data_IF_519832886893
#
_entry.id   IF_519832886893
#
_cell.length_a   1.000
_cell.length_b   1.000
_cell.length_c   1.000
_cell.angle_alpha   90.00
_cell.angle_beta   90.00
_cell.angle_gamma   90.00
#
_symmetry.space_group_name_H-M   'P 1'
#
loop_
_entity.id
_entity.type
_entity.pdbx_description
1 polymer ?
#
# COMPACT_ATOMS: atom_id res chain seq x y z
N UNK A 1 -35.54 19.25 29.57
CA UNK A 1 -35.39 17.65 30.10
C UNK A 1 -33.88 18.57 30.90
N UNK A 2 -33.84 18.08 32.29
CA UNK A 2 -32.95 18.69 33.13
C UNK A 2 -31.43 17.61 32.52
N UNK A 3 -30.35 18.35 32.88
CA UNK A 3 -28.73 17.77 32.48
C UNK A 3 -28.63 16.10 33.71
N UNK A 4 -29.40 16.14 34.60
CA UNK A 4 -29.51 15.27 35.61
C UNK A 4 -30.15 13.76 35.41
N UNK A 5 -29.73 13.23 35.01
CA UNK A 5 -29.17 11.24 35.31
C UNK A 5 -28.33 10.67 34.33
N UNK A 6 -27.69 11.04 33.64
CA UNK A 6 -27.18 10.20 32.71
C UNK A 6 -26.12 9.19 33.63
N UNK A 7 -26.05 7.97 33.22
CA UNK A 7 -25.38 6.36 34.12
C UNK A 7 -23.87 7.28 33.79
N UNK A 8 -23.13 6.98 34.95
CA UNK A 8 -22.09 7.45 35.54
C UNK A 8 -20.89 7.17 34.12
N UNK A 9 -20.71 5.61 33.75
CA UNK A 9 -20.18 5.66 32.46
C UNK A 9 -20.36 6.43 31.23
N UNK A 10 -21.49 7.16 30.68
CA UNK A 10 -22.08 7.95 29.85
C UNK A 10 -21.38 9.27 30.29
N UNK A 11 -21.76 9.23 31.36
CA UNK A 11 -20.78 10.79 31.84
C UNK A 11 -19.26 10.99 31.72
N UNK A 12 -18.62 9.69 31.91
CA UNK A 12 -16.99 9.47 31.77
C UNK A 12 -16.99 9.26 30.64
N UNK A 13 -17.64 8.87 29.73
CA UNK A 13 -17.61 8.94 28.05
C UNK A 13 -18.03 10.21 27.26
N UNK A 14 -18.79 10.61 27.60
CA UNK A 14 -18.99 12.19 27.48
C UNK A 14 -17.73 13.32 28.48
N UNK A 15 -17.35 13.29 29.31
CA UNK A 15 -16.05 13.33 29.91
C UNK A 15 -14.86 13.66 28.97
N UNK A 16 -14.22 12.49 29.07
CA UNK A 16 -13.44 11.85 28.15
C UNK A 16 -13.57 11.97 26.46
N UNK A 17 -14.66 12.61 26.09
CA UNK A 17 -15.25 12.86 25.33
C UNK A 17 -15.35 14.28 24.69
N UNK A 18 -14.99 15.16 25.64
CA UNK A 18 -14.91 16.83 25.67
C UNK A 18 -13.49 17.12 26.21
N UNK A 19 -12.90 16.13 27.02
CA UNK A 19 -11.06 16.77 27.20
C UNK A 19 -10.40 16.24 25.73
N UNK A 20 -11.02 15.37 25.36
CA UNK A 20 -10.15 14.93 23.68
C UNK A 20 -10.43 16.13 22.80
N UNK A 21 -12.11 16.54 22.80
CA UNK A 21 -12.01 17.90 21.82
C UNK A 21 -11.14 19.03 22.29
N UNK A 22 -10.83 18.92 23.00
CA UNK A 22 -10.75 20.75 24.31
C UNK A 22 -8.92 20.31 24.07
N UNK A 23 -8.63 19.01 24.01
CA UNK A 23 -7.09 18.88 23.36
C UNK A 23 -6.94 18.93 22.30
N UNK A 24 -7.63 18.51 21.24
CA UNK A 24 -7.68 18.73 19.99
C UNK A 24 -7.83 20.28 19.24
N UNK A 25 -8.62 21.23 19.77
CA UNK A 25 -9.11 22.33 19.71
C UNK A 25 -7.71 22.89 20.30
N UNK A 26 -7.13 22.79 20.82
CA UNK A 26 -5.70 23.59 21.40
C UNK A 26 -4.69 22.91 20.77
N UNK A 27 -4.66 21.70 19.92
CA UNK A 27 -3.49 21.23 19.37
C UNK A 27 -4.10 21.94 17.58
N UNK A 28 -4.88 21.94 17.36
CA UNK A 28 -5.37 22.82 16.07
C UNK A 28 -4.86 24.40 15.94
N UNK A 29 -5.21 24.82 17.38
CA UNK A 29 -4.79 26.47 17.78
C UNK A 29 -3.16 26.57 17.57
N UNK A 30 -2.55 25.99 18.28
CA UNK A 30 -1.12 26.09 18.15
C UNK A 30 -0.43 25.65 16.96
N UNK A 31 -0.98 24.49 16.12
CA UNK A 31 -0.98 23.90 14.82
C UNK A 31 -0.58 25.15 14.06
N UNK A 32 -2.14 25.78 14.14
CA UNK A 32 -2.45 27.24 12.90
C UNK A 32 -1.44 28.20 13.22
N UNK A 33 -1.25 28.41 14.66
CA UNK A 33 -0.34 29.46 14.82
C UNK A 33 1.40 29.40 14.45
N UNK A 34 1.34 27.87 14.79
CA UNK A 34 3.38 27.82 14.19
C UNK A 34 3.47 27.66 12.54
N UNK A 35 2.25 27.54 11.72
CA UNK A 35 2.16 27.20 10.32
C UNK A 35 1.65 28.19 9.42
N UNK A 36 1.86 29.79 9.58
CA UNK A 36 0.64 30.69 8.91
C UNK A 36 0.70 31.00 7.68
N UNK A 37 1.90 30.40 6.86
CA UNK A 37 2.55 30.57 5.58
C UNK A 37 2.00 28.92 4.88
N UNK A 38 1.81 27.75 6.05
CA UNK A 38 1.25 26.57 4.91
C UNK A 38 -0.51 27.13 4.52
N UNK A 39 -1.10 28.01 6.26
CA UNK A 39 -1.93 28.24 5.85
C UNK A 39 -2.85 29.36 4.55
N UNK A 40 -1.77 30.04 4.26
CA UNK A 40 -2.15 30.65 3.39
C UNK A 40 -2.06 30.50 1.61
N UNK A 41 -0.85 29.16 1.88
CA UNK A 41 -1.14 28.62 0.97
C UNK A 41 -2.01 27.40 0.24
N UNK A 42 -2.65 26.63 1.62
CA UNK A 42 -3.63 26.09 1.44
C UNK A 42 -5.05 27.45 1.16
N UNK A 43 -5.26 28.42 1.23
CA UNK A 43 -6.08 29.03 0.48
C UNK A 43 -6.11 29.69 -0.59
N UNK A 44 -5.09 29.55 -0.96
CA UNK A 44 -4.72 29.91 -2.31
C UNK A 44 -5.20 28.77 -3.40
N UNK A 45 -4.59 27.58 -2.55
CA UNK A 45 -5.19 26.35 -3.35
C UNK A 45 -6.77 25.92 -3.61
N UNK A 46 -6.95 26.36 -2.30
CA UNK A 46 -8.50 26.08 -2.02
C UNK A 46 -9.13 26.69 -3.42
N UNK A 47 -8.80 28.07 -4.23
CA UNK A 47 -9.38 28.59 -5.04
C UNK A 47 -9.59 28.05 -6.33
N UNK A 48 -8.75 27.20 -6.59
CA UNK A 48 -8.12 26.31 -7.65
C UNK A 48 -8.66 25.03 -7.79
N UNK A 49 -8.03 24.33 -6.72
CA UNK A 49 -8.58 23.08 -6.36
C UNK A 49 -9.37 22.64 -5.30
N UNK A 50 -10.95 21.87 -5.37
CA UNK A 50 -11.93 21.57 -4.40
C UNK A 50 -11.32 21.15 -2.88
N UNK A 51 -11.40 22.05 -1.90
CA UNK A 51 -10.64 21.73 -0.58
C UNK A 51 -9.03 22.07 -0.47
N UNK A 52 -8.66 22.68 -1.48
CA UNK A 52 -6.80 23.08 -1.98
C UNK A 52 -6.57 21.36 -1.70
N UNK A 53 -6.66 20.41 -2.64
CA UNK A 53 -6.45 19.17 -2.57
C UNK A 53 -6.84 18.43 -3.56
N UNK A 54 -5.73 17.88 -4.21
CA UNK A 54 -5.59 17.05 -5.18
C UNK A 54 -5.34 15.23 -5.38
N UNK A 55 -5.18 15.07 -3.90
CA UNK A 55 -4.80 13.76 -3.45
C UNK A 55 -5.45 13.60 -1.88
N UNK A 56 -6.70 12.91 -1.52
CA UNK A 56 -7.34 13.05 -0.67
C UNK A 56 -6.55 12.88 0.61
N UNK A 57 -6.00 11.54 0.76
CA UNK A 57 -4.95 10.93 1.81
C UNK A 57 -3.72 12.37 2.51
N UNK A 58 -3.46 13.15 1.78
CA UNK A 58 -2.73 14.88 2.13
C UNK A 58 -3.32 15.66 2.87
N UNK A 59 -5.26 16.03 2.88
CA UNK A 59 -5.64 15.82 3.95
C UNK A 59 -5.85 16.08 4.99
N UNK A 60 -5.51 16.93 5.66
CA UNK A 60 -5.54 17.36 7.02
C UNK A 60 -6.00 18.25 8.37
N UNK A 61 -6.78 17.87 9.25
CA UNK A 61 -7.49 19.07 9.66
C UNK A 61 -6.50 19.94 10.71
N UNK A 62 -6.69 21.40 10.81
CA UNK A 62 -7.05 22.14 10.29
C UNK A 62 -6.92 22.48 8.83
N UNK A 63 -5.93 22.43 8.17
CA UNK A 63 -5.32 22.51 7.10
C UNK A 63 -3.72 21.96 6.84
N UNK A 64 -3.48 21.37 5.84
CA UNK A 64 -2.33 20.65 5.12
C UNK A 64 -1.06 21.45 5.43
N UNK A 65 0.04 20.87 5.74
CA UNK A 65 1.34 21.62 6.15
C UNK A 65 2.15 21.85 4.38
N UNK A 66 2.15 22.51 3.89
CA UNK A 66 3.11 22.80 2.73
C UNK A 66 4.72 22.66 2.83
N UNK A 67 4.87 21.64 2.09
CA UNK A 67 6.87 21.40 2.06
C UNK A 67 7.59 22.12 0.89
N UNK A 68 8.77 23.00 1.05
CA UNK A 68 9.30 23.88 0.33
C UNK A 68 10.35 22.92 0.28
N UNK A 69 11.03 22.01 0.30
CA UNK A 69 11.84 21.26 0.03
C UNK A 69 12.48 20.29 0.85
N UNK A 70 12.87 19.19 0.48
CA UNK A 70 13.46 17.80 0.82
C UNK A 70 15.00 17.84 0.88
N UNK A 71 15.46 16.30 1.52
CA UNK A 71 17.26 15.98 1.31
C UNK A 71 17.08 15.13 2.12
N UNK A 72 17.69 13.60 1.82
CA UNK A 72 17.41 12.56 2.74
C UNK A 72 16.75 12.21 2.88
N UNK A 73 16.55 12.44 4.62
CA UNK A 73 14.86 11.67 5.30
C UNK A 73 14.23 12.84 5.50
N UNK A 74 14.79 14.39 5.24
CA UNK A 74 14.51 15.72 5.84
C UNK A 74 13.79 15.88 5.12
N UNK A 75 12.15 16.88 5.58
CA UNK A 75 11.43 17.76 4.53
C UNK A 75 11.01 18.90 5.65
N UNK A 76 11.57 20.03 4.67
CA UNK A 76 11.45 21.68 5.37
C UNK A 76 9.98 22.34 4.89
N UNK A 77 9.39 22.90 6.12
CA UNK A 77 8.25 23.23 5.55
C UNK A 77 8.18 24.66 4.93
N UNK A 78 7.21 25.45 4.36
CA UNK A 78 7.32 26.83 4.05
C UNK A 78 7.41 27.76 5.37
N UNK A 79 6.79 27.62 6.26
CA UNK A 79 6.87 28.33 8.16
C UNK A 79 8.61 28.25 8.23
N UNK A 80 9.45 27.06 7.84
CA UNK A 80 10.85 26.59 8.33
C UNK A 80 11.31 26.19 8.94
N UNK A 81 10.05 24.84 9.38
CA UNK A 81 10.35 23.62 10.38
C UNK A 81 11.34 22.43 9.44
N UNK A 82 12.01 22.13 10.15
CA UNK A 82 12.20 21.12 9.76
C UNK A 82 11.78 19.39 10.51
N UNK A 83 11.42 18.75 9.54
CA UNK A 83 10.98 17.23 9.80
C UNK A 83 11.34 16.21 9.57
N UNK A 84 12.09 15.57 10.44
CA UNK A 84 12.23 13.85 10.00
C UNK A 84 11.11 13.18 8.75
N UNK A 85 11.06 12.98 8.17
CA UNK A 85 10.01 11.50 7.39
C UNK A 85 10.19 10.58 7.81
N UNK A 86 8.95 10.17 8.33
CA UNK A 86 8.62 8.52 8.53
C UNK A 86 7.76 7.90 7.65
N UNK A 87 7.03 8.80 6.97
CA UNK A 87 6.19 8.86 6.09
C UNK A 87 6.52 7.97 4.65
N UNK A 88 7.24 8.90 4.13
CA UNK A 88 8.32 8.42 3.15
C UNK A 88 7.60 8.18 1.57
N UNK A 89 6.68 9.44 1.33
CA UNK A 89 5.81 8.82 0.57
C UNK A 89 4.60 7.91 0.35
N UNK A 90 3.90 7.30 1.24
CA UNK A 90 3.38 6.31 1.58
C UNK A 90 3.87 4.89 1.06
N UNK A 91 5.03 4.82 1.17
CA UNK A 91 6.31 3.61 0.72
C UNK A 91 6.73 4.29 -0.34
N UNK A 92 6.29 4.92 -1.31
CA UNK A 92 7.12 5.30 -2.47
C UNK A 92 8.34 6.14 -2.75
N UNK A 93 8.81 6.76 -1.67
CA UNK A 93 10.03 7.83 -1.05
C UNK A 93 11.15 7.02 -0.37
N UNK A 94 10.96 5.78 -0.47
CA UNK A 94 11.88 4.79 0.57
C UNK A 94 13.57 5.12 0.06
N UNK A 95 13.58 6.08 -0.83
CA UNK A 95 14.96 6.35 -0.97
C UNK A 95 15.43 7.84 -0.66
N UNK A 96 14.18 8.45 0.16
CA UNK A 96 14.48 9.77 0.44
C UNK A 96 14.14 10.99 -0.50
N UNK A 97 14.59 12.06 -0.37
CA UNK A 97 14.47 12.83 -0.98
C UNK A 97 15.50 13.69 -1.70
N UNK A 98 16.42 13.31 -2.25
CA UNK A 98 17.31 13.52 -3.32
C UNK A 98 18.39 12.76 -3.16
N UNK A 99 18.15 11.08 -3.71
CA UNK A 99 19.29 9.89 -3.41
C UNK A 99 20.14 10.67 -4.84
N UNK A 100 21.88 10.69 -4.58
CA UNK A 100 22.32 10.74 -5.58
C UNK A 100 22.31 9.81 -6.60
N UNK A 101 22.21 8.70 -6.85
CA UNK A 101 22.19 7.47 -7.93
C UNK A 101 20.82 7.51 -8.79
N UNK A 102 19.61 8.11 -7.98
CA UNK A 102 18.55 8.13 -8.67
C UNK A 102 18.55 9.58 -9.44
N UNK A 103 19.27 10.45 -9.10
CA UNK A 103 19.21 12.15 -9.29
C UNK A 103 20.14 11.76 -10.82
N UNK A 104 21.16 11.22 -10.58
CA UNK A 104 22.46 10.85 -11.56
C UNK A 104 21.84 10.25 -12.79
N UNK A 105 20.78 9.25 -12.64
CA UNK A 105 19.96 8.32 -13.46
C UNK A 105 19.36 9.14 -14.53
N UNK A 106 18.53 10.02 -14.15
CA UNK A 106 17.21 11.31 -14.33
C UNK A 106 18.01 12.27 -15.04
N UNK A 107 19.15 12.96 -14.99
CA UNK A 107 19.92 13.69 -15.12
C UNK A 107 20.74 12.93 -16.39
N UNK A 108 20.94 11.68 -16.54
CA UNK A 108 21.25 11.27 -17.81
C UNK A 108 20.26 11.40 -18.84
N UNK A 109 19.32 10.33 -18.55
CA UNK A 109 18.18 10.50 -19.08
C UNK A 109 17.53 11.56 -19.53
N UNK A 110 17.63 12.83 -18.86
CA UNK A 110 17.27 14.28 -19.82
C UNK A 110 17.98 14.55 -20.56
N UNK A 111 19.54 14.34 -20.72
CA UNK A 111 20.09 14.51 -21.43
C UNK A 111 20.33 13.94 -23.25
N UNK A 112 18.99 12.66 -23.08
CA UNK A 112 19.37 12.13 -24.44
C UNK A 112 17.42 12.62 -24.57
N UNK A 113 16.77 13.28 -23.94
CA UNK A 113 15.45 13.91 -24.55
C UNK A 113 14.62 13.38 -24.07
N UNK A 114 13.12 13.60 -23.80
CA UNK A 114 12.18 12.87 -23.17
C UNK A 114 11.00 12.69 -24.12
N UNK A 115 10.13 12.31 -24.08
CA UNK A 115 8.67 11.84 -25.12
C UNK A 115 9.09 11.60 -26.38
N UNK A 116 10.00 10.54 -26.38
CA UNK A 116 10.31 10.03 -28.16
C UNK A 116 9.71 9.34 -28.57
N UNK A 117 8.30 9.08 -28.50
CA UNK A 117 7.34 8.86 -28.64
C UNK A 117 7.44 7.20 -30.22
N UNK A 118 8.49 6.54 -29.07
CA UNK A 118 8.94 4.94 -29.45
C UNK A 118 9.54 4.08 -28.36
N UNK A 119 10.12 3.35 -28.82
CA UNK A 119 10.73 2.07 -27.80
C UNK A 119 11.90 2.74 -27.09
N UNK A 120 12.74 2.53 -26.54
CA UNK A 120 13.80 3.34 -25.80
C UNK A 120 14.41 2.07 -24.76
N UNK A 121 16.06 2.85 -24.51
CA UNK A 121 17.03 1.50 -23.84
C UNK A 121 16.68 1.70 -22.68
N UNK A 122 15.95 2.23 -21.64
CA UNK A 122 15.82 2.18 -20.17
C UNK A 122 14.62 0.69 -20.01
N UNK A 123 13.48 0.66 -21.00
CA UNK A 123 12.37 0.01 -20.81
C UNK A 123 12.87 -1.37 -21.05
N UNK A 124 13.67 -1.40 -21.40
CA UNK A 124 14.09 -3.35 -21.45
C UNK A 124 14.61 -3.89 -20.33
N UNK A 125 16.12 -2.77 -19.77
CA UNK A 125 16.57 -2.66 -18.69
C UNK A 125 16.08 -3.03 -17.66
N UNK A 126 14.65 -2.01 -16.95
CA UNK A 126 14.10 -2.09 -15.96
C UNK A 126 13.06 -3.21 -15.88
N UNK A 127 12.67 -3.89 -17.02
CA UNK A 127 12.06 -4.89 -17.11
C UNK A 127 12.68 -6.50 -16.81
N UNK A 128 13.92 -6.25 -17.42
CA UNK A 128 14.47 -7.36 -16.94
C UNK A 128 15.13 -7.48 -15.48
N UNK A 129 15.71 -6.26 -15.19
CA UNK A 129 15.84 -5.85 -13.39
C UNK A 129 14.25 -6.09 -12.42
N UNK A 130 13.22 -5.98 -12.99
CA UNK A 130 12.09 -6.44 -12.15
C UNK A 130 11.63 -8.24 -12.24
N UNK A 131 11.89 -8.77 -13.73
CA UNK A 131 11.50 -9.75 -13.58
C UNK A 131 12.98 -10.74 -13.20
N UNK A 132 13.72 -10.06 -13.03
CA UNK A 132 15.26 -11.02 -12.68
C UNK A 132 15.03 -10.85 -10.72
N UNK A 133 14.63 -9.91 -10.68
CA UNK A 133 14.42 -9.52 -9.09
C UNK A 133 12.49 -10.64 -8.54
N UNK A 134 11.97 -10.65 -9.10
CA UNK A 134 10.31 -11.26 -8.72
C UNK A 134 10.15 -12.52 -9.49
N UNK A 135 11.29 -13.29 -9.87
CA UNK A 135 11.33 -14.44 -10.59
C UNK A 135 10.94 -15.45 -9.24
N UNK A 136 10.09 -16.76 -9.04
CA UNK A 136 9.58 -16.76 -10.03
C UNK A 136 7.95 -16.52 -10.05
N UNK A 137 7.78 -15.71 -9.51
CA UNK A 137 6.50 -15.27 -9.80
C UNK A 137 6.07 -13.80 -11.30
N UNK A 138 7.41 -13.17 -11.75
CA UNK A 138 7.17 -12.57 -12.68
C UNK A 138 7.98 -12.99 -13.98
N UNK A 139 7.20 -13.21 -14.44
CA UNK A 139 8.51 -13.80 -15.73
C UNK A 139 8.25 -13.23 -16.89
N UNK A 140 7.24 -12.31 -17.31
CA UNK A 140 7.10 -10.92 -17.69
C UNK A 140 6.17 -9.70 -17.50
N UNK A 141 6.66 -8.72 -18.02
CA UNK A 141 6.04 -7.38 -17.03
C UNK A 141 5.49 -6.09 -17.98
N UNK A 142 4.11 -5.78 -18.27
CA UNK A 142 4.38 -4.30 -18.54
C UNK A 142 3.92 -3.09 -17.58
N UNK A 143 4.38 -2.24 -18.24
CA UNK A 143 4.68 -1.00 -17.56
C UNK A 143 3.14 0.03 -17.31
N UNK A 144 3.20 0.42 -16.43
CA UNK A 144 1.72 1.69 -16.18
C UNK A 144 2.10 2.72 -15.25
N UNK A 145 1.36 4.05 -15.39
CA UNK A 145 1.54 4.90 -15.03
C UNK A 145 0.94 5.01 -13.63
N UNK A 146 0.69 4.08 -12.48
CA UNK A 146 0.47 3.99 -11.11
C UNK A 146 0.10 2.60 -10.73
N UNK A 147 0.20 2.23 -9.76
CA UNK A 147 -0.40 1.01 -8.79
C UNK A 147 -2.13 0.80 -9.17
N UNK A 148 -2.82 1.86 -9.31
CA UNK A 148 -4.45 1.96 -9.64
C UNK A 148 -4.33 1.13 -11.21
N UNK A 149 -3.11 1.65 -12.37
CA UNK A 149 -3.54 1.45 -13.22
C UNK A 149 -3.22 -0.21 -13.04
N UNK A 150 -1.98 -0.42 -12.97
CA UNK A 150 -1.76 -1.72 -12.41
C UNK A 150 -2.88 -3.36 -12.45
N UNK A 151 -3.44 -2.89 -10.74
CA UNK A 151 -4.67 -3.41 -10.73
C UNK A 151 -5.27 -3.71 -11.49
N UNK A 152 -5.52 -2.53 -12.22
CA UNK A 152 -6.64 -2.51 -13.01
C UNK A 152 -6.55 -3.56 -14.62
N UNK A 153 -5.82 -3.15 -14.92
CA UNK A 153 -4.96 -4.06 -15.94
C UNK A 153 -4.73 -5.85 -15.49
N UNK A 154 -4.30 -5.95 -14.31
CA UNK A 154 -4.17 -7.01 -13.70
C UNK A 154 -5.38 -7.76 -13.64
N UNK A 155 -6.29 -6.96 -13.26
CA UNK A 155 -7.66 -7.95 -12.86
C UNK A 155 -8.64 -7.88 -14.29
N UNK A 156 -8.71 -7.05 -15.22
CA UNK A 156 -9.21 -7.25 -16.83
C UNK A 156 -8.44 -8.37 -17.84
N UNK A 157 -7.17 -8.60 -17.44
CA UNK A 157 -5.80 -9.44 -18.01
C UNK A 157 -6.69 -10.61 -17.25
N UNK A 158 -7.29 -10.89 -15.97
CA UNK A 158 -7.57 -12.48 -15.42
C UNK A 158 -8.95 -12.37 -15.96
N UNK A 159 -9.82 -11.42 -16.27
CA UNK A 159 -10.98 -11.92 -16.79
C UNK A 159 -11.48 -12.18 -18.19
N UNK A 160 -10.37 -11.73 -18.74
CA UNK A 160 -9.81 -12.10 -20.14
C UNK A 160 -9.24 -13.27 -20.26
N UNK A 161 -8.39 -13.56 -19.09
CA UNK A 161 -7.96 -15.22 -19.46
C UNK A 161 -8.96 -16.15 -19.08
N UNK A 162 -10.19 -15.81 -18.38
CA UNK A 162 -10.58 -16.72 -17.93
C UNK A 162 -12.53 -16.49 -18.51
N UNK A 163 -12.58 -15.67 -19.12
CA UNK A 163 -13.92 -15.74 -19.65
C UNK A 163 -14.97 -15.10 -19.05
N UNK A 164 -14.56 -15.34 -17.59
CA UNK A 164 -15.30 -14.50 -16.23
C UNK A 164 -15.43 -13.40 -15.66
N UNK A 165 -16.39 -12.81 -15.07
CA UNK A 165 -16.36 -11.59 -14.46
C UNK A 165 -16.29 -11.00 -12.98
N UNK A 166 -16.92 -11.90 -11.98
CA UNK A 166 -16.71 -11.85 -10.59
C UNK A 166 -15.23 -11.59 -10.07
N UNK A 167 -14.84 -10.98 -9.20
CA UNK A 167 -13.80 -10.31 -8.62
C UNK A 167 -13.80 -10.87 -7.32
N UNK A 168 -13.00 -11.43 -6.49
CA UNK A 168 -13.20 -11.47 -5.06
C UNK A 168 -11.58 -10.59 -4.46
N UNK A 169 -12.22 -9.71 -3.72
CA UNK A 169 -11.56 -8.35 -2.79
C UNK A 169 -12.12 -8.76 -1.41
N UNK A 170 -11.69 -7.81 -0.14
CA UNK A 170 -11.39 -7.99 1.02
C UNK A 170 -12.21 -6.48 1.39
N UNK A 171 -13.00 -6.60 2.44
CA UNK A 171 -13.06 -5.24 3.40
C UNK A 171 -11.38 -5.33 3.89
N UNK A 172 -11.41 -3.68 3.98
CA UNK A 172 -9.58 -2.80 3.95
C UNK A 172 -9.16 -3.07 2.84
N UNK A 173 -9.26 -3.59 1.71
CA UNK A 173 -8.73 -3.68 0.54
C UNK A 173 -8.11 -2.16 0.08
N UNK A 174 -7.34 -1.39 -0.61
CA UNK A 174 -6.76 -0.74 -1.00
C UNK A 174 -6.45 -1.07 -2.50
N UNK A 175 -6.51 -1.42 -4.13
CA UNK A 175 -5.93 -1.25 -4.85
C UNK A 175 -5.71 -0.29 -5.89
N UNK A 176 -5.86 0.79 -4.95
CA UNK A 176 -5.87 2.41 -5.76
C UNK A 176 -7.58 3.21 -5.71
N UNK A 177 -7.53 3.92 -6.64
CA UNK A 177 -8.64 5.27 -6.22
C UNK A 177 -9.80 4.82 -6.82
N UNK A 178 -9.69 3.41 -7.37
CA UNK A 178 -10.84 3.03 -8.36
C UNK A 178 -11.49 1.48 -7.75
N UNK A 179 -10.62 1.27 -7.00
CA UNK A 179 -10.84 -0.20 -6.48
C UNK A 179 -10.01 -0.16 -5.07
N UNK A 180 -11.08 0.96 -3.94
CA UNK A 180 -10.89 0.80 -2.43
C UNK A 180 -12.37 0.10 -1.84
N UNK A 181 -11.91 -1.21 -0.99
CA UNK A 181 -13.01 -1.45 -0.34
C UNK A 181 -12.60 -1.62 1.35
N UNK A 182 -13.37 0.14 1.49
CA UNK A 182 -12.62 0.69 2.83
C UNK A 182 -13.90 0.03 3.92
N UNK A 183 -12.85 -0.23 5.00
CA UNK A 183 -13.99 -0.50 6.37
C UNK A 183 -14.80 0.16 7.15
N UNK A 184 -16.15 0.00 7.09
CA UNK A 184 -17.35 1.02 7.36
C UNK A 184 -17.18 1.43 8.59
N UNK A 185 -15.57 0.86 9.28
CA UNK A 185 -15.65 1.05 10.94
C UNK A 185 -15.08 2.76 10.73
N UNK A 186 -14.23 3.24 9.90
CA UNK A 186 -13.82 4.24 9.82
C UNK A 186 -14.72 5.57 9.65
N UNK A 187 -15.83 5.58 10.02
CA UNK A 187 -16.84 6.67 10.29
C UNK A 187 -17.25 7.16 9.19
N UNK A 188 -16.72 7.15 7.90
CA UNK A 188 -16.38 8.15 6.95
C UNK A 188 -17.76 7.67 6.01
N UNK A 189 -18.75 8.57 5.55
CA UNK A 189 -19.81 8.31 5.00
C UNK A 189 -19.61 8.45 2.94
N UNK A 190 -17.57 8.73 3.03
CA UNK A 190 -17.26 8.62 1.26
C UNK A 190 -17.77 7.74 0.67
N UNK A 191 -18.87 7.99 -0.34
CA UNK A 191 -18.73 6.85 -1.34
C UNK A 191 -18.31 6.55 -2.44
N UNK A 192 -18.05 5.28 -2.44
CA UNK A 192 -17.03 4.81 -3.63
C UNK A 192 -17.33 5.43 -4.69
N UNK A 193 -15.90 5.61 -5.54
CA UNK A 193 -15.94 5.43 -6.86
C UNK A 193 -15.22 4.37 -7.87
N UNK A 194 -15.88 3.48 -7.00
CA UNK A 194 -15.08 1.90 -7.58
C UNK A 194 -15.79 1.78 -8.79
N UNK A 195 -14.82 1.28 -9.78
CA UNK A 195 -15.21 0.77 -11.24
C UNK A 195 -16.31 0.00 -11.12
N UNK A 196 -17.50 -0.05 -11.68
CA UNK A 196 -18.42 -1.45 -11.57
C UNK A 196 -18.23 -2.31 -12.37
N UNK A 197 -17.44 -3.61 -11.67
CA UNK A 197 -17.15 -5.04 -11.69
C UNK A 197 -18.39 -5.44 -10.85
N UNK A 198 -18.25 -6.87 -10.51
CA UNK A 198 -19.33 -7.88 -10.26
C UNK A 198 -17.95 -8.45 -9.02
N UNK A 199 -18.32 -7.03 -7.68
CA UNK A 199 -17.21 -7.54 -7.04
C UNK A 199 -17.87 -8.45 -5.85
N UNK A 200 -17.08 -9.54 -5.39
CA UNK A 200 -17.44 -9.90 -3.99
C UNK A 200 -16.07 -9.87 -2.98
N UNK A 201 -17.13 -9.38 -1.91
CA UNK A 201 -16.35 -8.97 -0.38
C UNK A 201 -16.50 -9.64 0.25
N UNK A 202 -14.93 -9.97 0.64
CA UNK A 202 -14.87 -11.56 1.84
C UNK A 202 -13.97 -10.79 2.40
N UNK A 203 -14.17 -11.42 3.51
CA UNK A 203 -13.26 -10.80 5.29
C UNK A 203 -12.07 -11.34 5.10
N UNK A 204 -10.89 -10.19 5.33
CA UNK A 204 -9.41 -10.41 5.49
C UNK A 204 -9.16 -11.04 6.92
N UNK A 205 -8.45 -12.21 6.56
CA UNK A 205 -8.25 -13.40 7.85
C UNK A 205 -9.15 -13.96 8.53
N UNK A 206 -10.28 -13.98 7.57
CA UNK A 206 -11.68 -15.10 8.03
C UNK A 206 -11.86 -15.92 6.84
N UNK A 207 -11.29 -17.31 7.29
CA UNK A 207 -11.06 -18.05 5.98
C UNK A 207 -12.64 -18.53 6.01
N UNK A 208 -13.49 -18.77 7.25
CA UNK A 208 -15.18 -19.37 7.21
C UNK A 208 -15.71 -18.56 6.73
N UNK A 209 -15.96 -17.21 7.00
CA UNK A 209 -16.52 -16.17 5.99
C UNK A 209 -15.79 -15.60 4.83
N UNK A 210 -15.06 -16.21 4.65
CA UNK A 210 -14.54 -16.02 2.88
C UNK A 210 -14.79 -17.23 2.26
N UNK A 211 -15.00 -18.23 2.61
CA UNK A 211 -15.55 -19.59 2.22
C UNK A 211 -17.28 -19.96 1.86
N UNK A 212 -18.03 -18.78 3.13
CA UNK A 212 -19.41 -18.76 3.15
C UNK A 212 -20.12 -18.16 1.66
N UNK A 213 -19.00 -16.88 1.83
CA UNK A 213 -19.44 -16.10 0.29
C UNK A 213 -19.15 -16.52 -0.97
N UNK A 214 -17.51 -17.52 -1.15
CA UNK A 214 -17.35 -18.04 -2.18
C UNK A 214 -17.97 -19.34 -3.00
N UNK A 215 -18.79 -19.92 -1.33
CA UNK A 215 -19.61 -20.98 -1.99
C UNK A 215 -20.97 -20.79 -2.31
N UNK A 216 -21.77 -19.57 -2.18
CA UNK A 216 -22.58 -18.89 -2.96
C UNK A 216 -22.74 -18.60 -4.34
N UNK A 217 -21.46 -18.76 -4.71
CA UNK A 217 -21.10 -18.24 -5.96
C UNK A 217 -21.70 -19.44 -7.09
N UNK A 218 -21.85 -19.05 -8.47
CA UNK A 218 -22.01 -20.18 -9.81
C UNK A 218 -21.21 -20.68 -9.90
N UNK A 219 -21.08 -21.87 -9.97
CA UNK A 219 -19.91 -22.51 -10.48
C UNK A 219 -19.22 -22.14 -11.79
N UNK A 220 -17.62 -21.86 -11.68
CA UNK A 220 -17.01 -21.49 -12.41
C UNK A 220 -17.39 -19.96 -12.99
N UNK A 221 -17.59 -19.03 -12.11
CA UNK A 221 -18.09 -17.53 -12.04
C UNK A 221 -16.79 -16.62 -11.41
N UNK A 222 -15.91 -17.28 -11.01
CA UNK A 222 -15.03 -16.31 -9.97
C UNK A 222 -13.89 -16.41 -11.36
N UNK A 223 -13.56 -14.96 -11.69
CA UNK A 223 -12.49 -14.55 -12.42
C UNK A 223 -10.85 -14.54 -11.77
N UNK A 224 -11.07 -14.24 -10.25
CA UNK A 224 -9.85 -13.29 -10.16
C UNK A 224 -9.72 -13.59 -8.31
N UNK A 225 -8.87 -13.83 -7.99
CA UNK A 225 -8.89 -13.11 -6.11
C UNK A 225 -8.17 -12.15 -5.96
N UNK A 226 -8.14 -10.72 -5.94
CA UNK A 226 -7.02 -10.21 -5.65
C UNK A 226 -7.24 -9.24 -4.42
N UNK A 227 -5.78 -9.74 -3.67
CA UNK A 227 -5.41 -9.08 -2.25
C UNK A 227 -4.16 -8.64 -2.57
N UNK A 228 -3.69 -7.60 -1.06
CA UNK A 228 -2.76 -7.29 -0.41
C UNK A 228 -2.06 -8.75 0.47
N UNK A 229 -0.76 -9.01 0.49
CA UNK A 229 -0.61 -9.89 1.09
C UNK A 229 -0.13 -9.30 2.58
N UNK A 230 -0.46 -7.85 2.77
CA UNK A 230 -0.31 -7.44 3.99
C UNK A 230 -1.80 -5.70 3.76
N UNK A 231 -2.53 -5.82 4.54
CA UNK A 231 -3.42 -4.89 3.78
C UNK A 231 -2.40 -3.35 4.51
N UNK A 232 -2.35 -2.76 3.36
CA UNK A 232 -1.68 -1.35 4.01
C UNK A 232 -2.28 -0.21 4.10
N UNK A 233 -3.12 0.48 3.73
CA UNK A 233 -4.36 1.37 3.65
C UNK A 233 -4.81 1.21 5.26
N UNK A 234 -5.40 -0.05 5.68
CA UNK A 234 -6.15 -0.70 6.18
C UNK A 234 -5.42 -0.39 8.04
N UNK A 235 -4.08 0.24 8.11
CA UNK A 235 -3.41 -0.23 9.30
C UNK A 235 -1.92 -1.21 8.92
N UNK A 236 -1.58 -1.41 8.02
CA UNK A 236 -0.66 -2.71 8.10
C UNK A 236 -0.77 -3.44 9.20
N UNK A 237 -1.92 -4.78 8.47
CA UNK A 237 -2.74 -5.36 8.70
C UNK A 237 -2.19 -6.75 8.11
N UNK A 238 -1.29 -7.53 8.65
CA UNK A 238 -0.75 -9.02 8.12
C UNK A 238 -2.12 -9.54 7.63
N UNK A 239 -1.57 -10.34 6.65
CA UNK A 239 -2.72 -11.64 5.79
C UNK A 239 -1.82 -12.88 6.91
N UNK A 240 -2.26 -13.49 7.52
CA UNK A 240 -1.82 -14.84 7.97
C UNK A 240 -1.40 -16.07 7.19
N UNK A 241 -0.90 -16.26 7.39
CA UNK A 241 -0.27 -17.53 6.48
C UNK A 241 -1.62 -18.96 6.35
N UNK A 242 -2.31 -19.25 6.77
CA UNK A 242 -3.27 -19.97 6.41
C UNK A 242 -4.02 -19.06 5.57
N UNK A 243 -4.84 -18.47 5.80
CA UNK A 243 -5.60 -17.42 5.17
C UNK A 243 -4.88 -16.86 3.65
N UNK A 244 -4.05 -16.65 3.26
CA UNK A 244 -3.55 -16.46 1.93
C UNK A 244 -3.19 -18.27 1.27
N UNK A 245 -2.66 -18.86 1.89
CA UNK A 245 -2.56 -20.50 1.50
C UNK A 245 -4.04 -20.71 1.12
N UNK A 246 -5.07 -20.60 1.90
CA UNK A 246 -6.93 -20.88 1.47
C UNK A 246 -6.96 -20.03 0.21
N UNK A 247 -6.25 -18.89 0.10
CA UNK A 247 -7.01 -18.05 -1.28
C UNK A 247 -6.26 -19.05 -2.38
N UNK A 248 -4.67 -19.24 -2.27
CA UNK A 248 -4.21 -19.47 -3.56
C UNK A 248 -4.86 -21.09 -3.93
N UNK A 249 -4.69 -21.90 -2.69
CA UNK A 249 -5.75 -23.12 -2.75
C UNK A 249 -6.95 -23.13 -3.61
N UNK A 250 -7.81 -22.17 -3.78
CA UNK A 250 -9.28 -22.07 -4.03
C UNK A 250 -8.97 -21.63 -4.88
N UNK A 251 -8.19 -20.71 -5.73
CA UNK A 251 -7.65 -19.68 -6.54
C UNK A 251 -7.74 -21.28 -7.97
N UNK A 252 -6.72 -21.90 -7.42
CA UNK A 252 -6.18 -23.22 -8.10
C UNK A 252 -6.84 -24.17 -8.45
N UNK A 253 -8.19 -24.36 -7.30
CA UNK A 253 -8.90 -25.39 -6.88
C UNK A 253 -10.49 -25.46 -8.22
N UNK A 254 -10.26 -23.84 -8.91
CA UNK A 254 -12.04 -22.91 -8.90
C UNK A 254 -11.04 -22.52 -10.71
N UNK A 255 -10.07 -23.09 -11.25
CA UNK A 255 -9.38 -21.86 -12.18
C UNK A 255 -9.81 -20.96 -11.86
N UNK A 256 -9.11 -20.08 -11.49
CA UNK A 256 -9.49 -18.21 -10.62
C UNK A 256 -8.20 -18.16 -10.68
N UNK A 257 -7.87 -17.18 -11.36
CA UNK A 257 -6.86 -16.49 -11.32
C UNK A 257 -5.97 -15.80 -9.25
N UNK A 258 -5.09 -15.96 -8.67
CA UNK A 258 -4.84 -15.32 -7.99
C UNK A 258 -3.82 -14.12 -8.27
N UNK A 259 -4.04 -13.02 -8.26
CA UNK A 259 -3.48 -11.50 -7.99
C UNK A 259 -2.82 -11.37 -6.45
N UNK A 260 -1.31 -11.27 -6.40
CA UNK A 260 -1.32 -10.22 -5.16
C UNK A 260 -0.81 -9.12 -5.60
N UNK A 261 -1.45 -8.04 -4.63
CA UNK A 261 -0.95 -6.51 -4.77
C UNK A 261 0.18 -6.09 -4.04
N UNK A 262 1.30 -6.17 -4.29
CA UNK A 262 2.58 -5.77 -4.16
C UNK A 262 3.35 -4.67 -4.19
N UNK A 263 2.08 -3.37 -5.05
CA UNK A 263 2.60 -2.40 -4.58
C UNK A 263 3.16 -1.70 -3.46
N UNK A 264 2.82 -2.08 -2.14
CA UNK A 264 3.31 -1.87 -0.72
C UNK A 264 4.53 -2.88 -0.44
N UNK A 265 3.63 -4.41 -0.80
CA UNK A 265 4.81 -5.08 -0.09
C UNK A 265 5.59 -6.05 -1.02
N UNK A 266 6.21 -5.42 -2.05
CA UNK A 266 7.42 -5.78 -2.86
C UNK A 266 8.45 -5.44 -1.73
N UNK A 267 8.40 -4.60 -1.10
CA UNK A 267 9.66 -3.88 -0.14
C UNK A 267 10.39 -4.97 0.82
N UNK A 268 8.95 -5.24 1.36
CA UNK A 268 9.15 -6.62 2.80
C UNK A 268 10.15 -7.57 2.31
N UNK A 269 10.70 -8.24 0.98
CA UNK A 269 11.70 -8.90 1.32
C UNK A 269 12.30 -8.60 -0.03
N UNK A 270 13.56 -9.11 -0.39
CA UNK A 270 13.97 -8.73 -1.52
C UNK A 270 12.75 -9.30 -3.16
N UNK A 271 12.32 -10.20 -2.82
CA UNK A 271 11.57 -10.92 -3.66
C UNK A 271 10.09 -10.69 -3.53
N UNK A 272 9.39 -9.86 -2.83
CA UNK A 272 8.46 -9.15 -2.35
C UNK A 272 7.65 -10.41 -0.93
N UNK A 273 6.71 -10.24 -0.54
CA UNK A 273 5.98 -10.89 0.20
C UNK A 273 5.43 -11.76 0.65
N UNK A 274 4.77 -12.07 -1.06
CA UNK A 274 4.11 -13.89 -1.24
C UNK A 274 5.58 -14.15 -1.47
N UNK A 275 6.66 -14.10 -2.34
CA UNK A 275 7.66 -15.01 -2.15
C UNK A 275 8.30 -15.56 -1.06
N UNK A 276 8.29 -14.45 -0.37
CA UNK A 276 8.79 -14.63 1.55
C UNK A 276 7.92 -15.91 1.87
N UNK A 277 6.64 -15.61 1.92
CA UNK A 277 5.36 -16.97 2.58
C UNK A 277 5.46 -18.10 1.95
N UNK A 278 6.27 -18.03 0.40
CA UNK A 278 6.33 -19.52 0.12
C UNK A 278 5.10 -19.43 -0.40
N UNK A 279 4.71 -18.50 -1.23
CA UNK A 279 2.96 -18.15 -2.24
C UNK A 279 3.26 -17.47 -3.72
N UNK A 280 2.95 -18.17 -4.47
CA UNK A 280 3.22 -17.75 -5.94
C UNK A 280 1.74 -17.65 -6.64
N UNK A 281 1.55 -16.40 -6.63
CA UNK A 281 0.30 -15.34 -7.33
C UNK A 281 0.02 -15.85 -8.92
N UNK A 282 -0.20 -15.72 -9.77
CA UNK A 282 -0.70 -16.07 -11.06
C UNK A 282 -0.17 -14.66 -11.59
N UNK A 283 -0.68 -13.43 -11.08
CA UNK A 283 0.16 -12.23 -11.25
C UNK A 283 0.08 -11.62 -10.31
N UNK A 284 1.29 -10.58 -10.09
CA UNK A 284 1.49 -9.66 -9.17
C UNK A 284 1.19 -8.07 -10.13
N UNK A 285 1.32 -7.10 -8.91
CA UNK A 285 0.92 -5.61 -8.74
C UNK A 285 2.58 -5.07 -8.26
N UNK A 286 2.76 -4.05 -8.61
CA UNK A 286 3.75 -3.26 -8.40
C UNK A 286 3.45 -1.40 -8.91
N UNK A 287 4.54 -0.83 -7.94
CA UNK A 287 3.92 0.45 -7.85
C UNK A 287 5.20 1.20 -7.53
N UNK A 288 4.73 2.17 -6.97
CA UNK A 288 5.58 3.18 -5.81
C UNK A 288 7.06 3.02 -5.90
N UNK A 289 7.79 3.12 -5.13
CA UNK A 289 9.23 2.38 -5.14
C UNK A 289 9.80 2.06 -6.44
N UNK A 290 9.52 1.05 -6.94
CA UNK A 290 9.91 0.76 -8.31
C UNK A 290 10.05 1.66 -9.11
N UNK A 291 9.44 2.57 -9.33
CA UNK A 291 9.71 3.69 -10.48
C UNK A 291 11.13 4.75 -9.31
N UNK A 292 11.88 4.92 -8.62
CA UNK A 292 13.00 4.94 -8.16
C UNK A 292 12.09 6.37 -7.91
N UNK A 293 10.74 6.83 -7.24
CA UNK A 293 10.01 7.61 -6.82
C UNK A 293 8.86 8.82 -8.18
N UNK A 294 9.45 7.90 -9.52
CA UNK A 294 8.86 8.72 -10.34
C UNK A 294 6.91 8.12 -10.32
N UNK A 295 6.39 8.83 -11.34
CA UNK A 295 5.02 8.02 -11.70
C UNK A 295 5.07 6.38 -12.56
N UNK A 296 4.88 5.58 -11.45
CA UNK A 296 4.93 3.86 -12.14
C UNK A 296 3.86 2.94 -11.38
N UNK A 297 4.17 1.95 -12.47
CA UNK A 297 2.88 0.75 -11.80
C UNK A 297 3.35 -0.05 -13.06
N UNK A 298 3.08 -1.49 -12.51
CA UNK A 298 3.43 -2.68 -13.12
C UNK A 298 2.87 -3.59 -12.99
N UNK A 299 2.38 -4.63 -14.11
CA UNK A 299 1.57 -5.62 -13.70
C UNK A 299 2.27 -6.73 -14.70
N UNK A 300 2.28 -7.70 -13.90
CA UNK A 300 2.69 -9.11 -15.01
C UNK A 300 2.83 -10.53 -13.72
N UNK A 301 3.45 -11.44 -14.20
CA UNK A 301 2.80 -12.68 -13.59
C UNK A 301 3.61 -13.95 -14.84
N UNK A 302 3.13 -15.18 -14.51
CA UNK A 302 3.02 -16.21 -15.96
C UNK A 302 3.22 -16.03 -16.70
N UNK A 303 4.14 -16.45 -17.87
CA UNK A 303 4.40 -16.13 -18.93
C UNK A 303 3.14 -16.11 -19.90
N UNK A 304 2.67 -17.27 -19.59
CA UNK A 304 1.52 -18.09 -20.31
C UNK A 304 0.43 -16.40 -20.52
N UNK A 305 0.25 -16.02 -19.53
CA UNK A 305 -1.07 -14.93 -19.23
C UNK A 305 -0.63 -13.88 -19.99
N UNK A 306 1.00 -13.88 -19.79
CA UNK A 306 1.03 -12.29 -20.22
C UNK A 306 1.65 -12.53 -21.91
N UNK A 307 1.68 -13.06 -22.24
CA UNK A 307 1.79 -13.67 -23.79
C UNK A 307 0.58 -13.33 -24.55
N UNK A 308 -0.55 -13.05 -24.11
CA UNK A 308 -1.76 -12.35 -24.61
C UNK A 308 -1.76 -10.91 -24.86
N UNK A 309 -0.47 -10.10 -24.30
CA UNK A 309 -0.33 -8.81 -24.86
C UNK A 309 1.04 -8.69 -26.00
N UNK A 310 1.25 -9.88 -26.43
CA UNK A 310 2.40 -10.09 -27.41
C UNK A 310 1.72 -9.75 -28.92
N UNK A 311 2.03 -8.00 -29.42
CA UNK A 311 1.23 -7.31 -30.64
C UNK A 311 1.38 -8.28 -31.98
N UNK A 312 2.52 -9.72 -31.59
CA UNK A 312 2.76 -10.07 -32.87
C UNK A 312 1.96 -11.49 -32.96
N UNK A 313 1.35 -11.82 -32.13
CA UNK A 313 -0.38 -12.45 -32.24
C UNK A 313 -1.56 -12.11 -32.72
N UNK A 314 -2.30 -12.80 -32.86
CA UNK A 314 -3.87 -12.22 -33.24
C UNK A 314 -4.50 -12.54 -32.27
N UNK A 315 -5.34 -11.38 -32.40
CA UNK A 315 -6.60 -11.62 -31.07
C UNK A 315 -6.10 -11.57 -29.52
N UNK A 316 -4.58 -10.73 -29.49
CA UNK A 316 -4.34 -10.76 -27.85
C UNK A 316 -5.05 -9.36 -27.68
N UNK A 317 -4.57 -9.08 -25.95
CA UNK A 317 -5.32 -8.03 -25.65
C UNK A 317 -4.12 -6.78 -25.65
N UNK A 318 -5.05 -5.64 -26.24
CA UNK A 318 -4.42 -4.16 -26.22
C UNK A 318 -4.11 -3.78 -24.62
N UNK A 319 -2.74 -2.88 -24.78
CA UNK A 319 -2.38 -2.64 -23.30
C UNK A 319 -2.19 -0.92 -23.74
N UNK A 320 -2.19 0.39 -23.88
CA UNK A 320 -1.38 1.48 -24.37
C UNK A 320 -1.12 1.90 -23.31
N UNK A 321 -0.84 3.41 -23.28
CA UNK A 321 -0.58 4.32 -22.40
C UNK A 321 0.71 5.37 -22.73
N UNK A 322 0.15 6.80 -22.67
CA UNK A 322 1.24 7.28 -23.22
C UNK A 322 2.50 7.66 -22.50
N UNK A 323 2.44 7.80 -21.47
CA UNK A 323 3.97 7.41 -20.36
C UNK A 323 4.06 6.08 -19.80
N UNK A 324 3.90 4.96 -19.98
CA UNK A 324 3.92 3.81 -19.64
C UNK A 324 5.55 3.37 -19.97
N UNK A 325 6.33 3.86 -20.86
CA UNK A 325 7.82 3.64 -21.12
C UNK A 325 8.55 5.09 -21.34
N UNK A 326 7.94 6.07 -20.10
CA UNK A 326 8.56 7.21 -20.41
C UNK A 326 10.05 7.26 -19.76
N UNK A 327 11.11 7.86 -20.28
CA UNK A 327 12.58 7.60 -20.20
C UNK A 327 12.90 7.93 -18.29
N UNK A 328 11.97 8.72 -17.85
CA UNK A 328 12.64 9.15 -16.75
C UNK A 328 12.27 8.11 -15.57
N UNK A 329 10.82 7.76 -15.47
CA UNK A 329 11.02 6.95 -14.77
C UNK A 329 11.53 5.16 -14.97
N UNK A 330 11.42 5.55 -16.05
CA UNK A 330 12.58 3.77 -16.65
C UNK A 330 13.80 4.22 -16.07
N UNK A 331 14.27 4.76 -16.37
CA UNK A 331 15.56 5.19 -15.79
C UNK A 331 15.60 5.46 -14.09
N UNK A 332 15.10 6.08 -13.63
CA UNK A 332 15.07 6.35 -12.02
C UNK A 332 14.39 4.79 -11.78
N UNK A 333 13.56 3.94 -11.96
CA UNK A 333 13.50 2.86 -11.81
C UNK A 333 14.81 1.43 -11.82
N UNK A 334 15.29 2.24 -12.90
CA UNK A 334 16.45 0.90 -12.91
C UNK A 334 17.56 1.39 -12.30
N UNK A 335 17.81 2.46 -11.50
CA UNK A 335 18.74 3.03 -9.77
C UNK A 335 18.11 2.86 -9.27
N UNK A 336 17.17 2.97 -8.97
CA UNK A 336 16.07 2.50 -7.50
C UNK A 336 16.25 1.25 -7.27
N UNK A 337 16.57 0.03 -8.63
CA UNK A 337 16.54 -1.55 -7.88
C UNK A 337 17.54 -1.71 -7.59
N UNK A 338 18.87 -0.78 -8.32
CA UNK A 338 20.38 -0.70 -7.51
C UNK A 338 20.34 -0.81 -6.24
N UNK A 339 19.94 0.80 -5.72
CA UNK A 339 19.86 1.35 -4.75
C UNK A 339 19.03 0.30 -3.94
N UNK A 340 18.06 -0.27 -4.02
CA UNK A 340 17.22 -1.00 -2.96
C UNK A 340 17.45 -2.53 -3.26
N UNK A 341 19.07 -2.92 -3.31
CA UNK A 341 19.40 -4.57 -3.45
C UNK A 341 18.87 -5.17 -2.35
N UNK A 342 19.31 -6.51 -2.60
CA UNK A 342 18.93 -7.78 -1.28
C UNK A 342 19.42 -7.17 -0.02
N UNK A 343 20.86 -6.67 0.50
CA UNK A 343 20.89 -6.55 1.26
C UNK A 343 20.70 -5.01 1.87
N UNK A 344 20.36 -4.39 1.01
CA UNK A 344 19.33 -3.19 1.88
C UNK A 344 18.32 -3.24 1.88
N UNK A 345 17.66 -4.07 1.30
CA UNK A 345 16.34 -4.55 1.82
C UNK A 345 16.41 -5.32 3.20
N UNK A 346 17.52 -6.36 3.37
CA UNK A 346 17.13 -6.85 4.27
C UNK A 346 17.55 -5.80 5.79
N UNK A 347 18.66 -4.87 5.74
CA UNK A 347 18.90 -4.26 6.31
C UNK A 347 17.94 -2.96 7.02
N UNK A 348 16.75 -2.51 6.13
CA UNK A 348 16.30 -1.65 5.84
C UNK A 348 14.90 -2.26 6.59
N UNK A 349 14.38 -3.59 6.55
CA UNK A 349 13.30 -4.46 7.22
C UNK A 349 13.72 -4.47 8.87
N UNK A 350 15.35 -5.25 8.77
CA UNK A 350 15.88 -5.27 10.10
C UNK A 350 15.47 -3.79 11.32
N UNK A 351 16.13 -2.82 10.64
CA UNK A 351 15.84 -1.26 11.44
C UNK A 351 13.98 -1.50 11.53
N UNK A 352 12.97 -1.57 10.30
CA UNK A 352 11.82 -1.47 10.95
C UNK A 352 11.20 -2.16 12.11
N UNK A 353 11.88 -3.68 12.15
CA UNK A 353 11.58 -4.62 13.10
C UNK A 353 12.15 -4.17 14.76
N UNK A 354 13.25 -3.80 14.49
CA UNK A 354 14.02 -3.23 15.79
C UNK A 354 12.86 -1.87 16.37
N UNK A 355 12.90 -0.90 15.44
CA UNK A 355 11.59 0.03 15.55
C UNK A 355 10.44 0.03 15.90
N UNK A 356 9.60 -0.88 15.98
CA UNK A 356 8.70 -1.54 16.02
C UNK A 356 8.78 -1.95 17.38
N UNK A 357 9.63 -3.26 17.68
CA UNK A 357 10.06 -3.30 19.24
C UNK A 357 10.11 -2.23 20.03
N UNK A 358 11.09 -1.21 19.68
CA UNK A 358 11.12 -0.16 20.71
C UNK A 358 9.87 1.05 21.02
N UNK A 359 9.19 0.76 19.91
CA UNK A 359 8.17 1.71 19.87
C UNK A 359 6.97 1.07 21.17
N UNK A 360 6.67 -0.37 20.65
CA UNK A 360 5.72 -1.53 21.47
C UNK A 360 6.50 -1.51 22.88
N UNK A 361 7.68 -1.49 23.54
CA UNK A 361 8.33 -1.40 24.49
C UNK A 361 7.86 0.01 25.10
N UNK A 362 7.69 0.88 24.60
CA UNK A 362 7.76 2.03 25.39
C UNK A 362 5.79 2.35 25.55
N UNK A 363 5.34 2.01 24.78
CA UNK A 363 3.71 1.92 24.99
C UNK A 363 3.30 1.26 26.05
N UNK A 364 3.92 -0.10 25.91
CA UNK A 364 3.30 -1.27 27.02
C UNK A 364 3.79 -0.47 28.62
N UNK A 365 5.22 -0.61 28.54
CA UNK A 365 6.06 0.09 30.12
C UNK A 365 4.94 1.57 30.38
N UNK A 366 4.72 2.84 29.51
CA UNK A 366 4.00 3.47 30.15
C UNK A 366 2.14 3.56 30.24
N UNK A 367 1.80 2.34 29.43
CA UNK A 367 0.10 2.34 29.42
C UNK A 367 -0.15 1.40 30.72
N UNK A 368 0.46 0.48 30.63
CA UNK A 368 0.51 -0.58 31.56
C UNK A 368 0.86 -0.86 32.71
N UNK A 369 2.33 -0.30 33.05
CA UNK A 369 3.80 -0.02 34.00
C UNK A 369 4.68 -1.04 33.58
N UNK A 370 5.33 -0.87 34.85
CA UNK A 370 6.90 -2.75 34.65
C UNK A 370 5.77 -3.71 35.07
N UNK A 371 5.20 -4.24 34.04
CA UNK A 371 5.23 -5.63 34.51
C UNK A 371 5.99 -6.59 34.86
N UNK A 372 6.06 -6.79 36.02
CA UNK A 372 7.72 -7.74 36.44
C UNK A 372 7.75 -8.85 35.75
N UNK A 373 8.43 -9.33 35.32
CA UNK A 373 9.05 -10.65 34.72
C UNK A 373 9.10 -11.28 35.97
N UNK A 374 7.84 -11.96 36.37
CA UNK A 374 7.92 -13.30 37.77
C UNK A 374 8.59 -14.47 37.18
N UNK A 375 9.75 -14.42 36.80
CA UNK A 375 11.01 -16.07 36.91
C UNK A 375 9.85 -16.69 38.47
N UNK A 376 8.96 -17.79 37.70
CA UNK A 376 8.49 -18.40 38.37
C UNK A 376 7.36 -18.09 39.37
N UNK A 377 6.03 -18.54 38.36
CA UNK A 377 4.96 -18.90 38.80
C UNK A 377 3.89 -19.23 37.75
N UNK A 378 3.21 -20.91 37.11
CA UNK A 378 2.56 -21.58 36.94
C UNK A 378 1.95 -20.61 35.49
N UNK A 379 2.74 -21.54 34.16
CA UNK A 379 2.57 -21.30 32.73
C UNK A 379 1.13 -21.36 32.65
N UNK A 380 0.03 -21.28 33.03
CA UNK A 380 -1.54 -21.55 32.73
C UNK A 380 -2.71 -20.10 33.07
N UNK A 381 -2.81 -19.25 32.96
CA UNK A 381 -3.34 -18.32 33.80
C UNK A 381 -3.59 -16.75 33.68
N UNK A 382 -2.00 -16.24 32.87
CA UNK A 382 -2.04 -14.45 32.63
C UNK A 382 -1.47 -14.51 31.19
N UNK A 383 -1.56 -15.42 29.92
CA UNK A 383 -1.40 -15.35 28.74
C UNK A 383 -2.89 -14.99 28.02
N UNK A 384 -3.99 -14.42 28.83
CA UNK A 384 -5.17 -14.06 27.98
C UNK A 384 -5.47 -12.49 27.09
N UNK A 385 -4.39 -11.70 27.57
CA UNK A 385 -5.07 -10.58 27.41
C UNK A 385 -3.74 -9.64 27.02
N UNK A 386 -2.87 -9.55 26.72
CA UNK A 386 -1.36 -8.96 26.07
C UNK A 386 -0.77 -9.09 24.33
N UNK A 387 -1.29 -10.20 24.01
CA UNK A 387 -0.73 -10.85 22.77
C UNK A 387 -1.22 -10.80 21.73
N UNK A 388 -2.74 -9.96 21.49
CA UNK A 388 -3.80 -10.11 20.69
C UNK A 388 -3.22 -8.40 19.90
N UNK A 389 -2.46 -7.36 19.72
CA UNK A 389 -2.28 -6.62 18.81
C UNK A 389 -1.31 -6.41 17.22
N UNK A 390 -0.78 -7.49 17.94
CA UNK A 390 0.34 -8.19 16.77
C UNK A 390 0.56 -9.80 16.66
N UNK A 391 0.24 -10.20 15.40
CA UNK A 391 0.67 -11.93 15.32
C UNK A 391 1.93 -12.10 15.69
N UNK A 392 1.89 -13.19 16.95
CA UNK A 392 3.52 -13.61 17.34
C UNK A 392 4.36 -13.89 15.87
N UNK A 393 5.64 -13.90 15.87
CA UNK A 393 6.87 -13.98 14.97
C UNK A 393 6.93 -15.37 14.68
N UNK A 394 6.39 -16.43 15.45
CA UNK A 394 6.26 -17.89 15.04
C UNK A 394 4.73 -18.13 13.72
N UNK A 395 3.99 -17.06 12.69
CA UNK A 395 3.29 -16.93 11.80
C UNK A 395 3.79 -16.26 11.16
N UNK A 396 5.14 -16.25 10.45
CA UNK A 396 5.78 -15.51 9.51
C UNK A 396 6.50 -17.21 8.84
#
# INVERSE_FOLDING_TARGET
>A
MSPTQLPSSELEHLKLTQVSKDALAKAHSSYTHRNPTSLHAHQLACQCQPGGNTRTVLHANPFPLNFAWGNGCTLNSLDGHTYTDFLGEYTAGIFGHNDATIRAAIDEALTRGWSLGGNNMYEKRLAKLVCERFTPTMELVRFTNSGTEANMMAVATAMAWTGRTKILVFRGGYHGATLSFRNPLEGSATKSVNLPHEWVVGTYNDIARTAEVLSALPPKSLAVILVEPMLGNAGAIPGSLPFLQYLRFYASSHDALLIFDEVMTSRLSYRGLGHKLGIQPDLMTLGKWVGGGMSFGAFGGRRDIMEMYDPRKSGGLAHAGTFNNNVISMAAGCAGCEVLDEETTNRLNDLGERLKEMVTDVIEKRLYGDVPHTDGADEGSLKGNATSLWPSENAF
#
